data_IF_451070876098
#
_entry.id   IF_451070876098
#
_cell.length_a   1.000
_cell.length_b   1.000
_cell.length_c   1.000
_cell.angle_alpha   90.00
_cell.angle_beta   90.00
_cell.angle_gamma   90.00
#
_symmetry.space_group_name_H-M   'P 1'
#
loop_
_entity.id
_entity.type
_entity.pdbx_description
1 polymer ?
#
# COMPACT_ATOMS: atom_id res chain seq x y z
N UNK A 1 -27.15 57.96 -31.79
CA UNK A 1 -25.97 56.96 -32.23
C UNK A 1 -25.22 56.35 -30.44
N UNK A 2 -24.91 57.22 -30.02
CA UNK A 2 -23.80 56.52 -29.04
C UNK A 2 -24.30 55.74 -28.07
N UNK A 3 -25.72 55.73 -27.54
CA UNK A 3 -26.09 55.48 -26.44
C UNK A 3 -26.24 53.65 -26.75
N UNK A 4 -26.23 53.28 -28.41
CA UNK A 4 -26.42 51.82 -29.01
C UNK A 4 -25.06 51.41 -28.95
N UNK A 5 -24.24 51.65 -29.22
CA UNK A 5 -23.00 50.95 -29.01
C UNK A 5 -22.97 50.34 -27.38
N UNK A 6 -22.70 51.48 -26.21
CA UNK A 6 -22.27 50.77 -25.32
C UNK A 6 -23.13 49.73 -24.77
N UNK A 7 -24.26 49.59 -25.14
CA UNK A 7 -25.34 48.41 -24.86
C UNK A 7 -24.57 47.00 -25.14
N UNK A 8 -24.19 47.21 -26.61
CA UNK A 8 -23.95 45.99 -27.00
C UNK A 8 -22.23 45.59 -26.64
N UNK A 9 -21.52 46.66 -26.57
CA UNK A 9 -20.40 46.41 -25.60
C UNK A 9 -20.40 45.42 -24.18
N UNK A 10 -21.27 45.93 -23.26
CA UNK A 10 -21.48 45.47 -22.00
C UNK A 10 -21.72 44.14 -21.98
N UNK A 11 -23.25 43.85 -23.09
CA UNK A 11 -23.41 42.62 -23.26
C UNK A 11 -22.13 41.37 -23.87
N UNK A 12 -21.05 41.83 -24.87
CA UNK A 12 -20.44 40.72 -25.33
C UNK A 12 -19.32 40.75 -24.26
N UNK A 13 -18.78 41.89 -23.42
CA UNK A 13 -18.21 41.61 -22.17
C UNK A 13 -18.55 40.73 -21.17
N UNK A 14 -19.94 40.57 -20.81
CA UNK A 14 -20.80 39.70 -19.89
C UNK A 14 -20.73 38.54 -20.28
N UNK A 15 -20.90 37.95 -21.77
CA UNK A 15 -20.77 36.51 -21.96
C UNK A 15 -19.12 36.18 -22.07
N UNK A 16 -18.08 36.66 -21.83
CA UNK A 16 -16.75 36.47 -21.54
C UNK A 16 -16.36 35.68 -20.41
N UNK A 17 -17.60 35.96 -19.61
CA UNK A 17 -17.28 35.62 -18.06
C UNK A 17 -17.85 34.04 -17.59
N UNK A 18 -18.31 34.25 -18.68
CA UNK A 18 -18.91 32.45 -18.64
C UNK A 18 -17.97 31.09 -18.63
N UNK A 19 -17.87 30.60 -18.02
CA UNK A 19 -16.96 29.43 -17.99
C UNK A 19 -15.76 29.48 -17.29
N UNK A 20 -15.02 29.50 -16.23
CA UNK A 20 -14.31 28.79 -15.51
C UNK A 20 -14.88 27.95 -14.96
N UNK A 21 -14.46 26.74 -15.99
CA UNK A 21 -14.67 25.29 -15.15
C UNK A 21 -13.68 24.89 -13.90
N UNK A 22 -14.30 25.30 -12.64
CA UNK A 22 -13.70 25.15 -11.04
C UNK A 22 -12.91 23.56 -10.90
N UNK A 23 -12.30 23.39 -11.28
CA UNK A 23 -11.30 22.28 -11.11
C UNK A 23 -11.38 21.84 -9.75
N UNK A 24 -12.11 21.09 -8.69
CA UNK A 24 -12.45 20.85 -7.18
C UNK A 24 -11.24 20.10 -7.01
N UNK A 25 -10.59 20.28 -5.70
CA UNK A 25 -9.72 20.04 -5.27
C UNK A 25 -10.26 19.24 -3.80
N UNK A 26 -9.63 18.00 -3.60
CA UNK A 26 -10.09 17.47 -2.30
C UNK A 26 -9.06 16.69 -1.89
N UNK A 27 -8.88 17.18 -0.37
CA UNK A 27 -7.64 16.96 0.22
C UNK A 27 -8.46 15.93 1.23
N UNK A 28 -7.70 14.91 1.71
CA UNK A 28 -7.61 13.71 2.75
C UNK A 28 -6.95 14.67 4.11
N UNK A 29 -7.45 14.24 5.42
CA UNK A 29 -6.90 14.42 6.56
C UNK A 29 -5.43 14.02 6.48
N UNK A 30 -4.72 14.92 6.99
CA UNK A 30 -3.42 14.03 7.76
C UNK A 30 -3.42 13.49 8.85
N UNK A 31 -2.41 12.27 9.44
CA UNK A 31 -2.87 11.30 9.90
C UNK A 31 -4.17 10.41 9.96
N UNK A 32 -4.94 10.74 9.07
CA UNK A 32 -5.75 10.28 9.20
C UNK A 32 -6.32 8.93 8.95
N UNK A 33 -6.86 8.00 9.31
CA UNK A 33 -7.14 6.58 8.95
C UNK A 33 -8.66 6.31 8.82
N UNK A 34 -9.17 6.17 7.02
CA UNK A 34 -10.63 6.26 7.03
C UNK A 34 -10.97 5.87 5.64
N UNK A 35 -12.49 5.51 5.40
CA UNK A 35 -12.36 5.55 4.56
C UNK A 35 -12.61 5.80 3.14
N UNK A 36 -12.68 6.06 1.79
CA UNK A 36 -12.83 7.09 0.47
C UNK A 36 -14.35 7.66 1.25
N UNK A 37 -15.34 6.53 1.22
CA UNK A 37 -16.76 6.95 1.01
C UNK A 37 -16.90 7.71 2.34
N UNK A 38 -16.60 7.93 3.33
CA UNK A 38 -16.45 8.35 4.49
C UNK A 38 -16.33 9.77 4.04
N UNK A 39 -17.24 10.97 4.26
CA UNK A 39 -17.16 12.17 4.39
C UNK A 39 -15.69 12.69 5.64
N UNK A 40 -15.98 11.92 6.49
CA UNK A 40 -14.92 12.63 7.43
C UNK A 40 -13.62 12.53 7.57
N UNK A 41 -13.42 11.67 6.00
CA UNK A 41 -11.60 10.95 5.69
C UNK A 41 -11.88 12.76 5.10
N UNK A 42 -12.26 13.15 4.37
CA UNK A 42 -11.92 14.58 3.39
C UNK A 42 -12.01 16.16 4.58
N UNK A 43 -11.20 16.98 3.94
CA UNK A 43 -11.06 18.35 4.64
C UNK A 43 -12.66 19.11 4.38
N UNK A 44 -13.17 19.07 3.43
CA UNK A 44 -14.40 19.52 2.80
C UNK A 44 -15.54 19.06 3.01
N UNK A 45 -15.29 17.99 3.92
CA UNK A 45 -16.54 17.00 4.69
C UNK A 45 -17.09 16.49 3.38
N UNK A 46 -17.19 16.29 2.27
CA UNK A 46 -17.23 16.09 1.14
C UNK A 46 -16.62 14.96 0.75
N UNK A 47 -17.58 14.10 -0.31
CA UNK A 47 -16.58 12.38 -0.86
C UNK A 47 -16.28 12.98 -2.37
N UNK A 48 -14.52 13.07 -2.38
CA UNK A 48 -14.19 13.07 -4.01
C UNK A 48 -15.02 12.24 -4.73
N UNK A 49 -15.76 12.68 -5.71
CA UNK A 49 -16.39 12.07 -7.04
C UNK A 49 -15.40 12.02 -8.31
N UNK A 50 -14.78 10.61 -8.12
CA UNK A 50 -14.40 10.25 -9.25
C UNK A 50 -14.74 10.02 -10.90
N UNK A 51 -16.20 10.27 -11.21
CA UNK A 51 -16.73 10.45 -12.27
C UNK A 51 -16.38 11.82 -12.58
N UNK A 52 -15.50 13.27 -11.84
CA UNK A 52 -15.35 14.41 -12.03
C UNK A 52 -13.99 15.03 -12.31
N UNK A 53 -13.95 15.92 -13.35
CA UNK A 53 -12.36 16.28 -13.13
C UNK A 53 -12.14 16.97 -11.80
N UNK A 54 -10.78 16.69 -11.18
CA UNK A 54 -10.45 17.37 -10.22
C UNK A 54 -9.19 16.78 -9.17
N UNK A 55 -8.58 17.40 -8.35
CA UNK A 55 -7.24 16.82 -7.78
C UNK A 55 -7.71 16.38 -6.69
N UNK A 56 -7.18 15.34 -6.28
CA UNK A 56 -7.22 14.82 -5.06
C UNK A 56 -5.83 14.47 -4.46
N UNK A 57 -5.64 14.91 -3.32
CA UNK A 57 -4.68 14.77 -2.33
C UNK A 57 -4.44 13.67 -1.36
N UNK A 58 -4.10 12.64 -0.71
CA UNK A 58 -3.91 11.42 -0.33
C UNK A 58 -2.69 12.23 0.78
N UNK A 59 -3.56 12.82 2.04
CA UNK A 59 -2.35 13.24 3.42
C UNK A 59 -2.22 11.84 4.73
N UNK A 60 -3.21 11.03 4.30
CA UNK A 60 -3.36 10.47 5.75
C UNK A 60 -3.64 8.66 4.93
N UNK A 61 -4.09 7.74 5.72
CA UNK A 61 -3.82 6.39 4.95
C UNK A 61 -5.78 5.65 4.41
N UNK A 62 -5.60 6.38 3.60
CA UNK A 62 -7.09 6.49 2.95
C UNK A 62 -7.27 5.06 2.37
N UNK A 63 -8.83 3.99 2.72
CA UNK A 63 -9.14 3.08 1.74
C UNK A 63 -10.09 3.22 0.50
N UNK A 64 -9.93 2.68 -0.19
CA UNK A 64 -11.01 2.59 -1.33
C UNK A 64 -11.33 1.71 -1.29
N UNK A 65 -12.63 1.43 -0.41
CA UNK A 65 -13.64 -0.23 -0.85
C UNK A 65 -14.36 0.53 -2.00
N UNK A 66 -13.76 -0.95 -2.99
CA UNK A 66 -14.76 -1.19 -4.24
C UNK A 66 -15.36 -2.14 -3.97
N UNK A 67 -17.05 -1.30 -3.94
CA UNK A 67 -18.43 -2.33 -3.79
C UNK A 67 -18.45 -3.62 -5.28
N UNK A 68 -17.64 -3.38 -5.96
CA UNK A 68 -17.56 -4.44 -7.44
C UNK A 68 -16.08 -4.16 -8.07
N UNK A 69 -15.13 -4.80 -7.90
CA UNK A 69 -13.69 -4.85 -8.49
C UNK A 69 -13.21 -4.22 -9.61
N UNK A 70 -13.60 -2.67 -9.85
CA UNK A 70 -12.91 -1.78 -10.89
C UNK A 70 -13.47 -0.69 -10.31
N UNK A 71 -12.25 0.09 -9.78
CA UNK A 71 -12.72 1.63 -9.76
C UNK A 71 -12.14 2.39 -10.47
N UNK A 72 -13.20 3.33 -10.95
CA UNK A 72 -12.06 3.88 -12.64
C UNK A 72 -12.25 5.46 -12.08
N UNK A 73 -11.42 5.98 -12.39
CA UNK A 73 -10.78 7.60 -12.60
C UNK A 73 -11.24 8.24 -13.57
N UNK A 74 -11.69 9.24 -13.61
CA UNK A 74 -11.99 9.67 -15.08
C UNK A 74 -10.98 10.77 -15.53
N UNK A 75 -11.45 10.80 -16.70
CA UNK A 75 -10.42 11.65 -18.19
C UNK A 75 -9.25 13.05 -17.34
N UNK A 76 -9.74 13.28 -16.18
CA UNK A 76 -8.67 14.63 -15.87
C UNK A 76 -8.20 14.56 -14.65
N UNK A 77 -8.63 13.69 -13.62
CA UNK A 77 -8.44 13.60 -12.46
C UNK A 77 -6.74 13.68 -11.97
N UNK A 78 -5.84 14.70 -11.21
CA UNK A 78 -4.66 14.22 -10.68
C UNK A 78 -5.03 13.72 -9.51
N UNK A 79 -4.37 12.89 -9.32
CA UNK A 79 -4.17 11.77 -8.07
C UNK A 79 -2.77 12.18 -7.30
N UNK A 80 -2.77 12.82 -6.25
CA UNK A 80 -1.16 12.97 -5.44
C UNK A 80 -1.18 12.04 -4.03
N UNK A 81 -0.65 10.93 -4.36
CA UNK A 81 -0.09 10.39 -2.69
C UNK A 81 0.86 10.95 -1.73
N UNK A 82 0.64 11.33 -0.45
CA UNK A 82 1.96 11.89 -0.02
C UNK A 82 1.81 10.97 0.96
N UNK A 83 0.62 10.15 1.55
CA UNK A 83 0.62 8.86 2.62
C UNK A 83 0.42 7.90 1.86
N UNK A 84 -0.95 7.41 2.32
CA UNK A 84 -1.25 5.69 1.64
C UNK A 84 -2.34 5.67 1.22
N UNK A 85 -2.21 4.93 0.36
CA UNK A 85 -3.86 4.87 -0.83
C UNK A 85 -3.84 3.46 -0.93
N UNK A 86 -4.89 2.67 -0.35
CA UNK A 86 -4.74 0.94 -0.56
C UNK A 86 -6.25 1.22 -1.30
N UNK A 87 -6.44 0.64 -2.62
CA UNK A 87 -7.37 0.58 -4.06
C UNK A 87 -7.70 -1.32 -3.59
N UNK A 88 -9.45 -1.90 -2.82
CA UNK A 88 -9.61 -3.00 -2.74
C UNK A 88 -10.02 -3.66 -3.79
N UNK A 89 -9.18 -3.49 -4.86
CA UNK A 89 -9.95 -3.80 -6.29
C UNK A 89 -8.75 -3.58 -7.45
N UNK A 90 -9.52 -3.54 -8.64
CA UNK A 90 -8.70 -2.87 -9.94
C UNK A 90 -8.45 -1.12 -9.87
N UNK A 91 -7.72 -0.28 -10.32
CA UNK A 91 -7.81 0.92 -10.68
C UNK A 91 -7.39 0.85 -12.13
N UNK A 92 -8.73 1.58 -13.19
CA UNK A 92 -8.59 2.02 -13.78
C UNK A 92 -8.85 3.71 -13.78
N UNK A 93 -6.91 3.80 -14.39
CA UNK A 93 -7.22 5.17 -14.94
C UNK A 93 -7.72 5.80 -16.65
N UNK A 94 -8.20 6.63 -16.46
CA UNK A 94 -8.95 7.02 -17.80
C UNK A 94 -7.62 7.96 -18.89
N UNK A 95 -8.19 8.23 -19.81
CA UNK A 95 -7.30 9.06 -20.37
C UNK A 95 -6.61 10.32 -20.04
N UNK A 96 -5.50 11.10 -20.02
CA UNK A 96 -5.59 12.46 -19.24
C UNK A 96 -5.11 12.64 -17.81
N UNK A 97 -5.34 11.10 -17.56
CA UNK A 97 -5.43 11.17 -15.72
C UNK A 97 -4.04 11.24 -15.61
N UNK A 98 -3.52 12.18 -13.97
CA UNK A 98 -2.46 12.23 -13.44
C UNK A 98 -2.09 11.44 -12.41
N UNK A 99 -0.96 10.26 -12.05
CA UNK A 99 -1.30 9.86 -10.88
C UNK A 99 0.74 10.00 -10.54
N UNK A 100 0.61 10.77 -9.13
CA UNK A 100 1.80 10.83 -8.32
C UNK A 100 1.40 10.47 -7.44
N UNK A 101 2.78 9.73 -7.06
CA UNK A 101 3.14 9.18 -6.14
C UNK A 101 4.86 9.91 -5.13
N UNK A 102 4.36 10.64 -4.64
CA UNK A 102 5.45 11.67 -3.74
C UNK A 102 6.50 10.52 -2.46
N UNK A 103 7.15 11.72 -2.19
CA UNK A 103 8.49 10.59 -1.67
C UNK A 103 7.71 10.14 -0.40
N UNK A 104 7.74 8.89 0.42
CA UNK A 104 7.20 8.82 1.47
C UNK A 104 5.69 8.26 1.11
N UNK A 105 5.52 8.22 0.30
CA UNK A 105 3.71 8.07 -0.33
C UNK A 105 3.90 6.42 -0.72
N UNK A 106 2.63 5.60 -0.69
CA UNK A 106 2.60 4.76 -0.87
C UNK A 106 0.98 4.22 -1.50
N UNK A 107 0.89 3.46 -2.72
CA UNK A 107 0.33 3.16 -3.46
C UNK A 107 0.00 1.86 -3.42
N UNK A 108 -1.09 0.81 -2.99
CA UNK A 108 -1.33 -0.24 -2.70
C UNK A 108 -2.62 -0.99 -3.77
N UNK A 109 -2.55 -1.48 -4.30
CA UNK A 109 -3.78 -1.56 -5.47
C UNK A 109 -3.98 -3.58 -5.74
N UNK A 110 -4.60 -4.05 -4.70
CA UNK A 110 -5.21 -5.64 -4.36
C UNK A 110 -6.16 -5.78 -5.82
N UNK A 111 -5.54 -5.59 -6.89
CA UNK A 111 -6.16 -5.93 -8.06
C UNK A 111 -5.16 -5.34 -9.52
N UNK A 112 -6.01 -5.17 -10.34
CA UNK A 112 -5.37 -5.06 -12.01
C UNK A 112 -4.88 -3.08 -11.63
N UNK A 113 -3.77 -2.71 -12.31
CA UNK A 113 -3.88 -1.35 -12.71
C UNK A 113 -3.81 -0.98 -14.18
N UNK A 114 -5.14 -0.69 -14.70
CA UNK A 114 -5.08 -0.42 -16.18
C UNK A 114 -4.83 1.43 -16.38
N UNK A 115 -4.01 1.32 -17.30
CA UNK A 115 -3.85 2.80 -17.60
C UNK A 115 -4.55 2.94 -19.33
N UNK A 116 -5.22 4.21 -19.26
CA UNK A 116 -5.34 4.44 -20.47
C UNK A 116 -4.84 5.59 -21.39
N UNK A 117 -4.85 5.88 -22.69
CA UNK A 117 -3.98 6.84 -23.37
C UNK A 117 -3.66 8.44 -22.58
N UNK A 118 -2.52 8.89 -22.73
CA UNK A 118 -1.83 9.91 -22.48
C UNK A 118 -1.93 10.06 -20.86
N UNK A 119 -1.70 9.30 -19.91
CA UNK A 119 -1.37 8.82 -18.93
C UNK A 119 -0.14 9.80 -18.32
N UNK A 120 -0.48 10.42 -17.42
CA UNK A 120 0.93 10.76 -16.40
C UNK A 120 1.20 9.88 -15.21
N UNK A 121 1.91 9.08 -15.24
CA UNK A 121 2.29 8.47 -13.61
C UNK A 121 4.20 9.12 -13.36
N UNK A 122 3.91 9.71 -12.07
CA UNK A 122 5.11 9.48 -10.99
C UNK A 122 5.27 8.88 -10.21
N UNK A 123 6.11 8.21 -9.81
CA UNK A 123 6.15 7.13 -8.76
C UNK A 123 7.79 7.61 -8.10
N UNK A 124 7.72 8.45 -7.18
CA UNK A 124 8.87 8.56 -6.75
C UNK A 124 9.24 7.69 -4.80
N UNK A 125 8.40 7.09 -4.67
CA UNK A 125 8.54 6.18 -3.76
C UNK A 125 7.52 4.83 -4.03
N UNK A 126 6.64 4.66 -3.37
CA UNK A 126 5.89 2.91 -3.55
C UNK A 126 4.90 2.67 -4.36
N UNK A 127 5.27 1.91 -5.24
CA UNK A 127 3.77 1.16 -5.81
C UNK A 127 3.68 0.04 -5.52
N UNK A 128 2.46 -0.74 -5.34
CA UNK A 128 2.36 -2.28 -5.27
C UNK A 128 1.58 -2.35 -6.05
N UNK A 129 1.14 -3.37 -7.11
CA UNK A 129 0.18 -4.33 -7.91
C UNK A 129 0.24 -5.44 -7.56
N UNK A 130 -1.03 -5.98 -7.39
CA UNK A 130 -1.15 -7.33 -6.75
C UNK A 130 -1.47 -8.01 -7.93
N UNK A 131 -2.26 -7.68 -9.23
CA UNK A 131 -2.65 -7.58 -10.57
C UNK A 131 -2.02 -7.46 -11.54
N UNK A 132 -2.34 -7.70 -12.68
CA UNK A 132 -1.93 -7.02 -13.61
C UNK A 132 -1.62 -5.78 -14.20
N UNK A 133 -0.58 -5.58 -14.60
CA UNK A 133 -0.38 -3.80 -14.35
C UNK A 133 -0.22 -3.15 -16.46
N UNK A 134 -1.03 -3.00 -16.85
CA UNK A 134 -1.54 -2.53 -18.09
C UNK A 134 -1.38 -1.27 -18.32
N UNK A 135 -0.89 -0.78 -19.14
CA UNK A 135 -0.60 0.92 -20.12
C UNK A 135 -1.20 0.90 -21.15
N UNK A 136 -1.80 1.43 -22.01
CA UNK A 136 -1.79 1.69 -23.63
C UNK A 136 -1.37 3.00 -24.34
N UNK A 137 -1.27 3.23 -25.24
CA UNK A 137 -0.50 3.93 -25.60
C UNK A 137 -0.45 5.23 -25.41
N UNK A 138 1.15 5.63 -25.52
CA UNK A 138 1.57 7.66 -25.18
C UNK A 138 1.48 7.66 -23.57
N UNK A 139 1.42 6.54 -23.05
CA UNK A 139 1.68 6.55 -21.50
C UNK A 139 2.98 6.82 -21.25
N UNK A 140 2.76 8.02 -20.20
CA UNK A 140 4.13 8.91 -19.74
C UNK A 140 4.37 8.17 -18.00
N UNK A 141 5.39 7.03 -18.08
CA UNK A 141 5.96 6.46 -16.35
C UNK A 141 6.99 6.99 -16.23
N UNK A 142 7.25 7.90 -15.17
CA UNK A 142 8.30 8.16 -14.64
C UNK A 142 8.59 7.37 -13.02
N UNK A 143 9.43 6.74 -13.09
CA UNK A 143 10.00 5.46 -11.84
C UNK A 143 11.44 6.63 -11.17
N UNK A 144 11.73 7.16 -10.03
CA UNK A 144 12.37 7.83 -9.82
C UNK A 144 13.14 7.04 -8.62
N UNK A 145 14.29 7.18 -8.41
CA UNK A 145 15.39 6.63 -7.34
C UNK A 145 14.74 7.41 -6.37
N UNK A 146 14.63 6.78 -5.20
CA UNK A 146 14.79 5.30 -4.69
C UNK A 146 13.67 4.66 -4.63
N UNK A 147 12.71 4.57 -5.55
CA UNK A 147 11.72 4.35 -5.73
C UNK A 147 11.62 2.43 -5.91
N UNK A 148 10.53 2.52 -5.05
CA UNK A 148 10.19 0.45 -5.09
C UNK A 148 9.02 0.22 -6.00
N UNK A 149 9.04 -0.20 -6.83
CA UNK A 149 7.66 -0.79 -7.53
C UNK A 149 7.68 -2.43 -7.83
N UNK A 150 6.23 -2.81 -7.31
CA UNK A 150 6.65 -3.70 -6.71
C UNK A 150 4.85 -4.77 -7.63
N UNK A 151 5.30 -5.40 -8.59
CA UNK A 151 3.98 -5.72 -9.76
C UNK A 151 4.23 -7.14 -9.81
N UNK A 152 2.97 -8.17 -8.90
CA UNK A 152 3.27 -9.52 -9.02
C UNK A 152 1.96 -10.08 -10.42
N UNK A 153 0.86 -9.49 -10.96
CA UNK A 153 0.65 -9.44 -12.33
C UNK A 153 1.51 -9.41 -13.49
N UNK A 154 1.11 -9.79 -15.16
CA UNK A 154 1.26 -9.78 -15.97
C UNK A 154 1.56 -8.47 -16.24
N UNK A 155 3.12 -7.59 -16.96
CA UNK A 155 3.69 -6.45 -17.49
C UNK A 155 3.21 -6.63 -18.87
N UNK A 156 1.70 -5.22 -19.39
CA UNK A 156 1.47 -5.16 -20.22
C UNK A 156 1.90 -3.48 -20.61
N UNK A 157 3.23 -3.05 -20.89
CA UNK A 157 2.99 -1.28 -21.32
C UNK A 157 4.07 -1.36 -22.76
N UNK A 158 3.29 0.09 -22.91
CA UNK A 158 3.81 0.54 -24.24
C UNK A 158 3.51 2.23 -24.38
N UNK A 159 4.86 2.70 -23.96
CA UNK A 159 6.33 2.35 -24.45
C UNK A 159 6.64 1.26 -22.79
N UNK A 160 7.37 -0.05 -23.24
CA UNK A 160 8.04 -1.16 -22.78
C UNK A 160 8.36 0.06 -21.48
N UNK A 161 8.32 -0.33 -19.97
CA UNK A 161 8.90 0.16 -18.70
C UNK A 161 10.64 -0.65 -18.93
N UNK A 162 11.05 0.49 -18.23
CA UNK A 162 12.30 -0.31 -17.95
C UNK A 162 12.68 -0.57 -16.58
N UNK A 163 13.00 -2.45 -17.13
CA UNK A 163 12.79 -3.54 -16.61
C UNK A 163 13.50 -3.60 -15.15
N UNK A 164 14.69 -2.62 -15.15
CA UNK A 164 15.19 -2.33 -14.01
C UNK A 164 14.87 -1.52 -12.86
N UNK A 165 13.83 -0.78 -13.22
CA UNK A 165 13.01 0.34 -12.34
C UNK A 165 12.05 -0.54 -11.51
N UNK A 166 11.37 -1.74 -11.43
CA UNK A 166 10.90 -2.47 -11.43
C UNK A 166 11.05 -3.77 -10.90
N UNK A 167 9.94 -4.60 -9.72
CA UNK A 167 10.50 -6.16 -9.87
C UNK A 167 8.96 -6.95 -10.43
N UNK A 168 9.58 -7.71 -10.96
CA UNK A 168 8.35 -8.44 -11.53
C UNK A 168 8.13 -9.75 -11.00
N UNK A 169 6.80 -9.94 -10.02
CA UNK A 169 6.67 -11.11 -10.05
C UNK A 169 5.24 -12.19 -10.37
N UNK A 170 5.65 -13.42 -10.12
CA UNK A 170 4.67 -14.10 -11.04
C UNK A 170 3.13 -14.13 -10.11
N UNK A 171 2.02 -13.83 -10.76
CA UNK A 171 0.72 -13.69 -9.78
C UNK A 171 1.08 -14.76 -8.50
N UNK A 172 0.45 -13.82 -6.97
CA UNK A 172 0.01 -14.56 -6.08
C UNK A 172 -1.25 -15.92 -6.29
N UNK A 173 -0.96 -17.23 -5.92
CA UNK A 173 -2.24 -18.15 -5.83
C UNK A 173 -3.29 -17.24 -5.64
N UNK A 174 -4.16 -18.02 -6.42
CA UNK A 174 -5.51 -17.18 -6.61
C UNK A 174 -6.19 -16.87 -5.04
N UNK A 175 -5.89 -17.66 -3.63
CA UNK A 175 -6.27 -18.17 -2.67
C UNK A 175 -6.21 -17.15 -1.55
N UNK A 176 -5.00 -16.15 -2.09
CA UNK A 176 -3.84 -15.61 -1.20
C UNK A 176 -3.79 -14.18 -0.94
N UNK A 177 -5.37 -13.48 -1.80
CA UNK A 177 -4.97 -11.86 -1.89
C UNK A 177 -5.59 -11.14 -0.62
N UNK A 178 -6.18 -12.10 0.11
CA UNK A 178 -6.75 -12.11 1.80
C UNK A 178 -5.86 -11.83 2.49
N UNK A 179 -4.45 -11.93 2.29
CA UNK A 179 -3.32 -12.17 3.23
C UNK A 179 -2.85 -11.32 2.67
N UNK A 180 -2.67 -10.63 1.81
CA UNK A 180 -2.35 -9.01 1.56
C UNK A 180 -2.58 -8.23 2.33
N UNK A 181 -3.84 -8.57 2.45
CA UNK A 181 -5.10 -7.28 3.89
C UNK A 181 -4.51 -7.31 5.15
N UNK A 182 -3.76 -8.19 5.46
CA UNK A 182 -3.48 -8.12 7.27
C UNK A 182 -2.03 -7.35 7.04
N UNK A 183 -1.22 -7.24 5.85
CA UNK A 183 0.02 -6.30 6.17
C UNK A 183 0.27 -4.58 6.18
N UNK A 184 -1.07 -4.35 5.75
CA UNK A 184 -0.49 -2.38 5.52
C UNK A 184 -0.84 -1.76 6.66
N UNK A 185 -0.33 -1.37 7.43
CA UNK A 185 -0.46 -0.65 8.62
C UNK A 185 0.81 -0.37 8.84
N UNK A 186 1.36 0.89 8.90
CA UNK A 186 2.30 1.28 9.61
C UNK A 186 4.44 0.63 8.48
N UNK A 187 3.97 0.95 7.30
CA UNK A 187 4.98 1.05 6.62
C UNK A 187 6.37 1.93 7.33
N UNK A 188 7.29 1.67 8.30
CA UNK A 188 8.52 1.80 8.62
C UNK A 188 9.25 0.92 9.06
N UNK A 189 9.87 -0.42 8.16
CA UNK A 189 10.17 -1.59 8.81
C UNK A 189 9.52 -2.41 8.72
N UNK A 190 9.81 -3.42 7.49
CA UNK A 190 8.40 -4.04 7.29
C UNK A 190 8.26 -5.81 7.95
N UNK A 191 7.79 -6.00 7.95
CA UNK A 191 7.06 -7.60 7.81
C UNK A 191 5.18 -8.37 7.60
N UNK A 192 5.42 -9.58 7.37
CA UNK A 192 3.81 -9.57 6.98
C UNK A 192 3.42 -11.13 7.80
N UNK A 193 2.56 -11.00 8.61
CA UNK A 193 1.80 -12.21 9.03
C UNK A 193 0.09 -13.00 8.91
N UNK A 194 0.32 -13.33 8.85
CA UNK A 194 -1.42 -14.31 8.42
C UNK A 194 -2.21 -14.15 9.34
N UNK A 195 -3.42 -13.36 8.90
CA UNK A 195 -4.49 -13.45 10.05
C UNK A 195 -5.28 -14.53 8.86
N UNK A 196 -5.42 -15.82 9.03
CA UNK A 196 -6.09 -17.07 8.33
C UNK A 196 -7.96 -16.30 9.01
N UNK A 197 -8.66 -16.56 7.54
CA UNK A 197 -9.99 -16.26 7.67
C UNK A 197 -11.20 -15.88 8.80
N UNK A 198 -11.35 -14.62 8.71
CA UNK A 198 -12.55 -14.18 9.09
C UNK A 198 -12.86 -12.58 8.87
N UNK A 199 -13.53 -12.16 7.70
CA UNK A 199 -13.62 -10.68 7.56
C UNK A 199 -14.74 -10.40 8.63
N UNK A 200 -13.63 -9.51 9.37
CA UNK A 200 -14.77 -9.18 10.84
C UNK A 200 -14.10 -7.41 10.44
N UNK A 201 -15.39 -6.73 11.27
CA UNK A 201 -15.02 -5.19 10.73
C UNK A 201 -13.99 -4.62 12.51
N UNK A 202 -13.06 -3.86 11.96
CA UNK A 202 -11.78 -3.54 12.57
C UNK A 202 -12.01 -3.30 13.81
N UNK A 203 -13.19 -2.78 14.41
CA UNK A 203 -13.47 -2.51 15.77
C UNK A 203 -13.50 -3.91 16.79
N UNK A 204 -13.22 -4.94 16.19
CA UNK A 204 -13.11 -6.16 16.87
C UNK A 204 -12.26 -7.34 16.64
N UNK A 205 -11.09 -6.40 16.62
CA UNK A 205 -9.41 -6.94 16.91
C UNK A 205 -8.95 -7.23 18.04
N UNK A 206 -9.92 -8.47 18.36
CA UNK A 206 -9.52 -9.09 19.57
C UNK A 206 -7.62 -9.07 20.35
N UNK A 207 -7.50 -8.96 21.14
CA UNK A 207 -6.02 -8.91 21.58
C UNK A 207 -5.61 -10.09 20.78
N UNK A 208 -4.40 -10.02 19.98
CA UNK A 208 -3.96 -11.38 19.73
C UNK A 208 -3.07 -11.96 21.16
N UNK A 209 -3.69 -13.08 21.16
CA UNK A 209 -2.85 -13.51 22.90
C UNK A 209 -1.51 -14.24 22.38
N UNK A 210 -1.39 -14.46 20.90
CA UNK A 210 -0.73 -15.86 20.44
C UNK A 210 -0.15 -15.13 18.80
N UNK A 211 1.30 -15.08 18.97
CA UNK A 211 2.25 -15.14 17.96
C UNK A 211 2.57 -16.48 17.03
N UNK A 212 2.37 -16.93 16.40
CA UNK A 212 3.11 -17.73 15.86
C UNK A 212 3.90 -17.91 14.27
N UNK A 213 5.22 -18.15 14.32
CA UNK A 213 6.07 -17.93 13.14
C UNK A 213 6.85 -19.29 12.86
N UNK A 214 7.86 -19.60 11.83
CA UNK A 214 8.01 -20.93 11.09
C UNK A 214 9.09 -20.40 11.55
N UNK A 215 9.87 -21.81 12.05
CA UNK A 215 11.52 -21.76 12.03
C UNK A 215 12.38 -22.01 10.32
N UNK A 216 13.12 -21.14 10.28
CA UNK A 216 13.77 -20.85 8.78
C UNK A 216 13.92 -22.79 8.47
N UNK A 217 14.17 -22.87 7.50
CA UNK A 217 14.73 -24.34 6.99
C UNK A 217 16.04 -23.76 6.63
N UNK A 218 16.97 -25.18 7.29
CA UNK A 218 18.32 -25.25 6.98
C UNK A 218 18.79 -26.39 5.38
N UNK A 219 18.35 -25.43 4.76
CA UNK A 219 18.80 -25.96 3.33
C UNK A 219 20.31 -25.39 3.12
N UNK A 220 21.18 -26.21 2.95
CA UNK A 220 22.48 -26.18 2.98
C UNK A 220 23.85 -26.97 4.17
N UNK A 221 25.09 -26.76 3.19
CA UNK A 221 26.14 -27.62 4.09
C UNK A 221 26.62 -26.86 5.62
N UNK A 222 25.23 -26.17 6.00
CA UNK A 222 25.78 -25.83 7.31
C UNK A 222 25.15 -26.99 8.14
N UNK A 223 26.49 -27.88 8.59
CA UNK A 223 26.71 -29.02 9.43
C UNK A 223 25.91 -28.56 10.78
N UNK A 224 25.34 -28.40 11.03
CA UNK A 224 24.51 -28.28 12.59
C UNK A 224 23.74 -29.05 13.10
N UNK A 225 24.76 -30.32 12.98
CA UNK A 225 24.18 -31.59 13.83
C UNK A 225 23.43 -31.61 14.67
N UNK A 226 22.54 -31.06 15.37
CA UNK A 226 21.17 -31.31 15.87
C UNK A 226 20.07 -30.21 15.47
N UNK A 227 19.55 -30.70 14.82
CA UNK A 227 17.88 -30.05 14.12
C UNK A 227 16.61 -29.21 15.12
N UNK A 228 17.86 -28.62 16.23
CA UNK A 228 17.08 -27.47 17.30
C UNK A 228 17.80 -26.29 16.59
N UNK A 229 16.80 -25.46 16.62
CA UNK A 229 17.50 -23.55 16.23
C UNK A 229 16.69 -22.94 17.79
N UNK A 230 17.75 -22.45 18.26
CA UNK A 230 17.36 -21.77 19.61
C UNK A 230 16.98 -20.33 18.59
N UNK A 231 15.71 -19.57 19.51
CA UNK A 231 15.22 -18.56 19.19
C UNK A 231 15.01 -17.96 20.72
N UNK A 232 15.48 -16.54 20.59
CA UNK A 232 15.16 -15.54 21.60
C UNK A 232 14.01 -14.62 21.07
N UNK A 233 12.98 -14.06 22.11
CA UNK A 233 12.43 -12.47 22.12
C UNK A 233 13.39 -11.12 22.44
N UNK A 234 13.56 -10.41 22.01
CA UNK A 234 13.76 -9.39 22.41
C UNK A 234 13.09 -7.68 22.31
N UNK A 235 13.12 -6.69 23.15
CA UNK A 235 11.98 -5.87 22.81
C UNK A 235 12.96 -4.69 22.24
N UNK A 236 12.08 -3.67 22.34
CA UNK A 236 12.96 -2.22 21.10
C UNK A 236 14.65 -1.97 21.82
N UNK A 237 14.36 -2.60 23.10
CA UNK A 237 15.59 -1.84 23.46
C UNK A 237 17.10 -2.72 23.69
N UNK A 238 16.48 -4.22 23.05
CA UNK A 238 17.88 -5.27 23.02
C UNK A 238 17.87 -5.87 24.47
N UNK A 239 16.50 -5.81 25.64
CA UNK A 239 16.67 -6.90 26.24
C UNK A 239 16.00 -7.85 26.15
N UNK A 240 16.18 -9.22 26.62
CA UNK A 240 15.66 -10.58 26.45
C UNK A 240 13.81 -10.87 27.14
N UNK A 241 13.17 -10.71 26.52
CA UNK A 241 11.78 -10.52 26.65
C UNK A 241 11.50 -11.51 27.85
N UNK A 242 11.15 -11.57 29.23
CA UNK A 242 10.91 -12.16 30.57
C UNK A 242 10.64 -13.97 29.79
N UNK A 243 11.61 -14.76 29.67
CA UNK A 243 10.94 -16.09 29.47
C UNK A 243 10.86 -16.79 27.84
N UNK A 244 10.75 -15.83 27.28
CA UNK A 244 10.45 -16.25 25.65
C UNK A 244 11.68 -16.71 24.83
N UNK A 245 12.10 -17.65 25.09
CA UNK A 245 13.55 -18.40 24.48
C UNK A 245 13.12 -19.63 24.16
N UNK A 246 13.62 -20.52 23.27
CA UNK A 246 13.19 -21.95 23.26
C UNK A 246 13.77 -22.76 22.04
N UNK A 247 13.87 -23.92 22.00
CA UNK A 247 14.55 -24.22 21.06
C UNK A 247 13.20 -25.31 20.18
N UNK A 248 13.90 -25.09 18.60
CA UNK A 248 12.62 -26.19 17.91
C UNK A 248 13.13 -26.24 16.75
N UNK A 249 12.45 -27.56 16.40
CA UNK A 249 13.19 -28.29 14.97
C UNK A 249 13.05 -26.93 14.17
N UNK A 250 13.60 -27.48 12.77
CA UNK A 250 13.67 -26.80 11.37
C UNK A 250 12.05 -26.95 10.69
N UNK A 251 11.51 -25.68 10.26
CA UNK A 251 10.27 -26.01 9.90
C UNK A 251 9.18 -26.17 10.77
N UNK A 252 9.08 -26.29 11.82
CA UNK A 252 8.29 -25.81 13.24
C UNK A 252 7.65 -24.65 13.22
N UNK A 253 6.36 -24.56 13.84
CA UNK A 253 5.67 -23.52 14.22
C UNK A 253 5.87 -23.23 15.59
N UNK A 254 6.40 -22.16 16.28
CA UNK A 254 6.85 -21.62 17.17
C UNK A 254 5.89 -20.73 17.58
N UNK A 255 4.82 -21.21 18.84
CA UNK A 255 3.79 -19.69 19.03
C UNK A 255 4.06 -19.27 20.55
N UNK A 256 4.40 -18.03 20.47
CA UNK A 256 4.50 -17.03 22.18
C UNK A 256 3.51 -16.78 22.02
N UNK A 257 3.10 -16.97 23.78
CA UNK A 257 1.76 -15.94 24.19
C UNK A 257 2.35 -14.50 24.40
N UNK A 258 1.47 -13.44 23.86
CA UNK A 258 1.85 -12.26 23.34
C UNK A 258 1.07 -11.72 24.57
N UNK A 259 0.21 -11.86 25.43
CA UNK A 259 -1.00 -11.30 26.06
C UNK A 259 0.20 -10.11 27.18
N UNK A 260 0.61 -10.47 27.20
CA UNK A 260 1.81 -9.14 28.29
C UNK A 260 2.61 -7.87 27.18
N UNK A 261 2.50 -8.36 25.71
CA UNK A 261 3.62 -7.55 25.07
C UNK A 261 3.13 -6.08 24.57
N UNK A 262 3.65 -5.76 25.15
CA UNK A 262 3.12 -3.81 24.73
C UNK A 262 4.61 -3.59 24.08
N UNK A 263 4.87 -3.18 22.91
CA UNK A 263 5.81 -2.45 22.06
C UNK A 263 6.06 -2.76 20.40
N UNK A 264 7.56 -2.59 20.00
CA UNK A 264 8.07 -3.06 18.93
C UNK A 264 9.12 -4.43 19.42
N UNK A 265 8.85 -5.63 19.10
CA UNK A 265 9.96 -6.75 19.48
C UNK A 265 11.03 -7.23 17.92
N UNK A 266 11.91 -7.97 18.65
CA UNK A 266 12.32 -8.77 17.44
C UNK A 266 12.71 -10.41 17.42
N UNK A 267 13.00 -11.27 16.96
CA UNK A 267 13.60 -12.38 17.16
C UNK A 267 15.00 -12.79 16.88
N UNK A 268 16.23 -13.03 17.68
CA UNK A 268 17.53 -13.74 17.16
C UNK A 268 17.37 -15.29 17.00
N UNK A 269 17.86 -15.97 15.86
CA UNK A 269 17.59 -17.31 15.87
C UNK A 269 19.01 -17.85 16.15
N UNK A 270 19.67 -18.74 16.83
CA UNK A 270 21.06 -19.12 16.79
C UNK A 270 21.35 -20.55 16.55
N UNK A 271 22.26 -20.80 15.58
CA UNK A 271 22.81 -22.63 15.01
C UNK A 271 23.77 -22.74 15.77
N UNK A 272 23.39 -23.67 16.87
CA UNK A 272 24.80 -23.87 17.51
C UNK A 272 25.74 -22.79 18.17
N UNK A 273 26.67 -22.26 17.73
CA UNK A 273 27.72 -21.19 18.45
C UNK A 273 27.89 -20.23 17.69
N UNK A 274 27.03 -20.74 16.59
CA UNK A 274 26.99 -19.14 15.51
C UNK A 274 25.25 -18.22 15.26
N UNK A 275 25.69 -17.05 15.72
CA UNK A 275 24.71 -16.26 15.22
C UNK A 275 23.81 -15.43 14.28
N UNK A 276 22.96 -15.98 13.78
CA UNK A 276 22.46 -15.60 12.98
C UNK A 276 20.93 -14.31 13.11
N UNK A 277 21.45 -13.35 13.20
CA UNK A 277 20.38 -12.64 13.57
C UNK A 277 19.48 -11.84 12.53
N UNK A 278 18.29 -12.51 12.85
CA UNK A 278 16.95 -11.86 11.49
C UNK A 278 15.59 -11.15 12.46
N UNK A 279 16.13 -9.86 12.36
CA UNK A 279 15.03 -9.04 13.19
C UNK A 279 13.81 -8.84 12.50
N UNK A 280 12.84 -9.61 13.19
CA UNK A 280 11.41 -9.50 12.69
C UNK A 280 10.48 -8.57 13.62
N UNK A 281 10.19 -7.36 12.95
CA UNK A 281 9.82 -6.10 14.16
C UNK A 281 7.97 -6.59 14.29
N UNK A 282 7.95 -6.84 15.28
CA UNK A 282 6.34 -7.02 15.92
C UNK A 282 6.36 -5.73 16.50
N UNK A 283 5.53 -5.03 16.35
CA UNK A 283 5.21 -3.87 17.10
C UNK A 283 3.62 -3.94 17.41
N UNK A 284 2.86 -3.40 18.26
CA UNK A 284 1.72 -3.89 18.80
C UNK A 284 0.97 -1.86 18.98
N UNK A 285 -0.02 -2.01 17.98
CA UNK A 285 -1.08 -3.29 17.33
C UNK A 285 -0.52 -4.44 16.62
N UNK A 286 -0.64 -5.34 16.11
CA UNK A 286 0.49 -6.29 15.61
C UNK A 286 0.79 -6.12 14.16
N UNK A 287 1.47 -5.25 13.84
CA UNK A 287 1.95 -5.45 12.21
C UNK A 287 2.62 -6.54 12.63
N UNK A 288 2.25 -7.29 11.76
CA UNK A 288 2.03 -8.67 11.28
C UNK A 288 3.40 -9.54 10.50
N UNK A 289 4.48 -10.12 10.95
CA UNK A 289 5.03 -11.06 9.58
C UNK A 289 6.04 -11.90 9.96
N UNK A 290 5.99 -12.76 8.69
CA UNK A 290 7.17 -14.19 8.42
C UNK A 290 7.72 -14.04 7.34
N UNK A 291 9.12 -14.85 7.86
CA UNK A 291 10.26 -14.96 6.62
C UNK A 291 10.27 -15.97 6.03
N UNK A 292 10.31 -15.85 4.91
CA UNK A 292 10.75 -17.24 3.79
C UNK A 292 12.18 -17.15 3.25
N UNK A 293 12.87 -18.05 3.96
CA UNK A 293 14.34 -18.03 1.97
C UNK A 293 13.97 -18.12 1.04
#
# INVERSE_FOLDING_TARGET
MKNRMLKYTLTFFLSFISFVAFSKTYTSKDNHTGYWAEKNTWDVNEIPDLSKNGTIDIYGFVTLQGSALTTTFNMATTITIHDTLVVEGSLDLKKDATLNIETGGVLIILGNLTTAKDLIANINSYLVVAGEFSTKQDASISITDPSQVFLFGGVDTNPPLDGSKYQDYPPPPSTDIGSLYCGVQNISGGAIIDCSNNLLPINECTPVNSISFMMPNITGSLTCNSGEIFWTLYDSNNQIYDGQSGKAAANSTVTVNTSLLSGSYYIKFQFGNSFCSQDIIISNPPTTGTITK
#
